data_IF_081605250301
#
_entry.id   IF_081605250301
#
_cell.length_a   1.000
_cell.length_b   1.000
_cell.length_c   1.000
_cell.angle_alpha   90.00
_cell.angle_beta   90.00
_cell.angle_gamma   90.00
#
_symmetry.space_group_name_H-M   'P 1'
#
loop_
_entity.id
_entity.type
_entity.pdbx_description
1 polymer ?
#
# COMPACT_ATOMS: atom_id res chain seq x y z
N UNK A 1 58.90 -3.45 -32.71
CA UNK A 1 58.18 -4.75 -33.44
C UNK A 1 56.94 -4.70 -32.71
N UNK A 2 55.68 -4.01 -33.23
CA UNK A 2 54.59 -4.45 -32.68
C UNK A 2 53.93 -5.98 -33.05
N UNK A 3 53.70 -6.44 -31.62
CA UNK A 3 53.23 -7.97 -32.03
C UNK A 3 51.35 -7.89 -31.89
N UNK A 4 51.03 -8.55 -32.85
CA UNK A 4 49.42 -8.39 -33.43
C UNK A 4 48.66 -9.58 -32.96
N UNK A 5 47.68 -9.64 -32.08
CA UNK A 5 46.55 -10.44 -31.29
C UNK A 5 45.45 -10.41 -32.22
N UNK A 6 45.21 -11.72 -32.94
CA UNK A 6 43.96 -11.85 -33.80
C UNK A 6 42.94 -12.11 -33.02
N UNK A 7 41.59 -11.49 -33.34
CA UNK A 7 40.68 -12.00 -32.91
C UNK A 7 39.91 -13.14 -33.14
N UNK A 8 39.68 -13.85 -31.84
CA UNK A 8 38.99 -14.99 -32.38
C UNK A 8 37.31 -14.66 -32.26
N UNK A 9 36.44 -14.94 -33.48
CA UNK A 9 34.95 -14.85 -33.86
C UNK A 9 34.75 -16.36 -33.58
N UNK A 10 33.56 -16.77 -32.51
CA UNK A 10 32.53 -17.85 -32.25
C UNK A 10 31.64 -17.68 -33.03
N UNK A 11 31.29 -18.01 -34.50
CA UNK A 11 29.79 -18.38 -34.46
C UNK A 11 29.35 -20.14 -34.06
N UNK A 12 28.77 -20.17 -33.21
CA UNK A 12 28.14 -21.68 -33.02
C UNK A 12 26.62 -21.93 -32.93
N UNK A 13 25.69 -21.68 -33.81
CA UNK A 13 25.12 -23.12 -34.55
C UNK A 13 23.78 -23.16 -33.68
N UNK A 14 22.42 -23.11 -34.39
CA UNK A 14 21.45 -23.66 -34.35
C UNK A 14 21.31 -25.15 -33.49
N UNK A 15 20.62 -25.50 -32.98
CA UNK A 15 20.58 -26.91 -32.94
C UNK A 15 18.46 -26.99 -32.69
N UNK A 16 18.14 -27.28 -33.36
CA UNK A 16 16.69 -27.91 -33.67
C UNK A 16 16.92 -29.49 -33.47
N UNK A 17 16.23 -30.09 -32.41
CA UNK A 17 15.59 -31.26 -32.90
C UNK A 17 14.74 -31.98 -31.32
N UNK A 18 13.22 -31.50 -31.46
CA UNK A 18 12.73 -32.76 -31.22
C UNK A 18 13.08 -33.59 -29.81
N UNK A 19 12.04 -34.06 -28.96
CA UNK A 19 11.60 -35.38 -28.54
C UNK A 19 9.77 -35.13 -27.44
N UNK A 20 9.34 -35.85 -28.35
CA UNK A 20 8.29 -36.52 -27.84
C UNK A 20 7.32 -36.67 -26.37
N UNK A 21 5.99 -36.32 -26.83
CA UNK A 21 4.72 -36.62 -26.25
C UNK A 21 4.86 -38.20 -25.25
N UNK A 22 4.76 -37.84 -23.83
CA UNK A 22 4.23 -39.16 -23.50
C UNK A 22 2.86 -38.57 -22.74
N UNK A 23 2.04 -39.24 -23.47
CA UNK A 23 0.70 -39.66 -22.31
C UNK A 23 0.73 -40.71 -21.44
N UNK A 24 0.72 -40.47 -20.17
CA UNK A 24 -0.04 -41.56 -19.55
C UNK A 24 -0.68 -41.35 -18.19
N UNK A 25 -2.60 -41.81 -18.46
CA UNK A 25 -3.13 -41.72 -17.67
C UNK A 25 -2.52 -42.61 -16.68
N UNK A 26 -3.39 -41.80 -15.58
CA UNK A 26 -3.32 -42.61 -14.17
C UNK A 26 -4.52 -42.20 -13.18
N UNK A 27 -5.44 -42.73 -13.36
CA UNK A 27 -6.92 -42.63 -12.66
C UNK A 27 -6.71 -43.37 -11.69
N UNK A 28 -6.44 -42.96 -10.54
CA UNK A 28 -6.32 -43.11 -8.67
C UNK A 28 -7.65 -42.73 -8.19
N UNK A 29 -8.87 -43.31 -7.74
CA UNK A 29 -9.52 -42.65 -7.28
C UNK A 29 -9.40 -42.47 -5.37
N UNK A 30 -9.10 -41.59 -5.03
CA UNK A 30 -9.16 -41.32 -3.20
C UNK A 30 -10.59 -40.68 -3.10
N UNK A 31 -11.36 -41.35 -2.38
CA UNK A 31 -12.48 -40.60 -1.43
C UNK A 31 -11.46 -40.56 -0.12
N UNK A 32 -12.05 -38.94 -0.21
CA UNK A 32 -11.98 -38.64 1.49
C UNK A 32 -11.68 -37.20 1.63
N UNK A 33 -11.73 -35.95 2.05
CA UNK A 33 -12.29 -35.45 3.09
C UNK A 33 -11.46 -34.28 2.99
N UNK A 34 -11.98 -32.99 2.74
CA UNK A 34 -11.10 -31.53 3.56
C UNK A 34 -10.60 -30.42 2.82
N UNK A 35 -11.78 -30.44 1.99
CA UNK A 35 -12.13 -29.39 0.41
C UNK A 35 -11.45 -27.89 1.37
N UNK A 36 -10.48 -27.06 1.31
CA UNK A 36 -10.24 -25.69 1.99
C UNK A 36 -11.40 -25.08 1.69
N UNK A 37 -12.34 -24.49 2.81
CA UNK A 37 -13.50 -23.84 3.05
C UNK A 37 -12.97 -22.48 1.83
N UNK A 38 -13.58 -21.87 0.66
CA UNK A 38 -13.69 -21.16 -0.15
C UNK A 38 -13.96 -19.63 1.09
N UNK A 39 -13.27 -18.79 1.24
CA UNK A 39 -13.81 -18.16 2.15
C UNK A 39 -14.57 -17.35 0.86
N UNK A 40 -15.83 -17.14 0.79
CA UNK A 40 -16.93 -16.45 0.04
C UNK A 40 -16.20 -15.16 0.33
N UNK A 41 -15.26 -14.44 -0.46
CA UNK A 41 -14.70 -12.96 -0.82
C UNK A 41 -16.08 -12.65 -1.55
N UNK A 42 -16.93 -11.97 -1.13
CA UNK A 42 -18.30 -10.95 -1.44
C UNK A 42 -17.44 -10.18 -2.11
N UNK A 43 -16.97 -9.92 -3.32
CA UNK A 43 -16.35 -9.45 -4.59
C UNK A 43 -16.71 -7.63 -4.39
N UNK A 44 -18.38 -7.32 -3.75
CA UNK A 44 -19.12 -6.45 -3.49
C UNK A 44 -18.19 -5.52 -2.44
N UNK A 45 -17.85 -6.08 -1.73
CA UNK A 45 -16.59 -5.00 -0.32
C UNK A 45 -15.58 -4.44 -0.85
N UNK A 46 -15.20 -5.09 -2.08
CA UNK A 46 -14.34 -4.26 -2.18
C UNK A 46 -14.47 -3.46 -3.37
N UNK A 47 -15.23 -2.13 -3.23
CA UNK A 47 -15.29 -1.25 -4.03
C UNK A 47 -14.27 -0.27 -3.15
N UNK A 48 -13.59 0.20 -3.94
CA UNK A 48 -12.89 1.66 -3.33
C UNK A 48 -13.40 2.59 -3.06
N UNK A 49 -14.34 2.45 -1.95
CA UNK A 49 -15.98 3.28 -2.01
C UNK A 49 -15.88 4.75 -2.25
N UNK A 50 -16.06 4.94 -3.58
CA UNK A 50 -16.49 6.88 -3.70
C UNK A 50 -17.02 7.04 -2.65
N UNK A 51 -16.11 8.10 -2.26
CA UNK A 51 -16.97 9.45 -0.96
C UNK A 51 -18.82 9.50 -2.14
N UNK A 52 -19.76 8.90 -2.22
CA UNK A 52 -20.81 9.34 -2.67
C UNK A 52 -20.79 10.42 -1.91
N UNK A 53 -21.77 11.41 -2.53
CA UNK A 53 -22.43 12.34 -2.41
C UNK A 53 -23.63 12.15 -1.34
N UNK A 54 -23.24 11.73 0.14
CA UNK A 54 -23.64 11.33 0.92
C UNK A 54 -24.19 13.03 1.20
N UNK A 55 -25.17 13.50 1.08
CA UNK A 55 -26.23 14.90 0.94
C UNK A 55 -25.68 14.90 2.55
N UNK A 56 -25.04 15.64 2.69
CA UNK A 56 -24.61 16.25 4.31
C UNK A 56 -25.73 15.86 5.58
N UNK A 57 -26.90 16.43 4.49
CA UNK A 57 -28.62 16.37 5.41
C UNK A 57 -28.59 15.06 6.03
N UNK A 58 -27.97 14.08 5.67
CA UNK A 58 -28.27 12.72 5.64
C UNK A 58 -27.54 11.97 6.96
N UNK A 59 -26.25 12.92 7.66
CA UNK A 59 -25.84 12.72 8.72
C UNK A 59 -25.95 13.53 9.94
N UNK A 60 -27.74 13.20 10.30
CA UNK A 60 -27.48 13.73 11.47
C UNK A 60 -27.34 12.55 12.84
N UNK A 61 -27.07 11.68 12.91
CA UNK A 61 -26.94 11.09 13.92
C UNK A 61 -25.60 11.11 14.54
N UNK A 62 -25.34 10.81 15.61
CA UNK A 62 -24.19 10.52 16.77
C UNK A 62 -24.07 9.03 17.20
N UNK A 63 -22.87 8.57 17.27
CA UNK A 63 -22.62 7.14 17.88
C UNK A 63 -21.47 8.51 19.54
N UNK A 64 -21.22 7.74 21.03
CA UNK A 64 -20.52 8.11 21.69
C UNK A 64 -19.28 7.77 21.20
N UNK A 65 -18.71 8.43 21.67
CA UNK A 65 -16.64 7.64 21.72
C UNK A 65 -17.03 6.53 22.71
N UNK A 66 -17.46 6.04 23.26
CA UNK A 66 -17.27 5.09 24.26
C UNK A 66 -17.85 4.03 23.26
N UNK A 67 -19.15 4.37 22.53
CA UNK A 67 -19.23 2.64 21.64
C UNK A 67 -18.48 2.32 20.62
N UNK A 68 -17.80 3.78 20.22
CA UNK A 68 -16.81 3.46 18.91
C UNK A 68 -15.84 3.05 19.95
N UNK A 69 -14.94 3.40 20.68
CA UNK A 69 -13.87 2.61 21.26
C UNK A 69 -14.26 0.82 21.86
N UNK A 70 -15.17 0.82 22.24
CA UNK A 70 -15.66 -0.51 22.68
C UNK A 70 -15.44 -1.23 21.70
N UNK A 71 -15.86 -0.80 20.25
CA UNK A 71 -16.07 -1.44 19.19
C UNK A 71 -14.91 -1.85 18.72
N UNK A 72 -13.94 -1.06 18.41
CA UNK A 72 -12.56 -1.22 17.87
C UNK A 72 -11.60 -1.90 18.93
N UNK A 73 -11.79 -1.50 20.25
CA UNK A 73 -10.95 -2.23 21.40
C UNK A 73 -11.15 -3.84 21.03
N UNK A 74 -12.66 -4.55 20.79
CA UNK A 74 -13.44 -5.84 21.06
C UNK A 74 -12.62 -6.48 19.60
N UNK A 75 -12.18 -5.47 18.68
CA UNK A 75 -11.54 -6.13 16.96
C UNK A 75 -10.28 -5.61 17.02
N UNK A 76 -9.85 -5.69 18.10
CA UNK A 76 -8.11 -5.35 17.97
C UNK A 76 -7.15 -6.20 17.46
N UNK A 77 -7.34 -7.72 18.03
CA UNK A 77 -6.93 -8.49 16.72
C UNK A 77 -6.66 -8.87 15.21
N UNK A 78 -8.55 -8.58 15.21
CA UNK A 78 -8.70 -8.08 13.78
C UNK A 78 -7.80 -6.87 13.17
N UNK A 79 -7.62 -6.14 13.71
CA UNK A 79 -6.24 -4.96 13.78
C UNK A 79 -5.04 -5.30 13.27
N UNK A 80 -5.07 -6.30 14.37
CA UNK A 80 -3.00 -6.58 14.09
C UNK A 80 -3.25 -7.68 12.66
N UNK A 81 -3.97 -8.14 12.30
CA UNK A 81 -3.84 -9.52 11.93
C UNK A 81 -3.22 -8.33 10.41
N UNK A 82 -3.68 -7.44 9.72
CA UNK A 82 -3.62 -6.83 8.57
C UNK A 82 -1.86 -6.30 9.24
N UNK A 83 -1.54 -6.37 10.06
CA UNK A 83 0.30 -5.87 10.55
C UNK A 83 0.69 -7.66 9.86
N UNK A 84 0.31 -8.89 10.86
CA UNK A 84 0.42 -10.11 10.82
C UNK A 84 1.10 -10.25 9.51
N UNK A 85 -0.11 -10.25 8.69
CA UNK A 85 -0.07 -10.67 7.05
C UNK A 85 1.11 -9.90 6.09
N UNK A 86 1.18 -8.75 6.45
CA UNK A 86 2.49 -8.22 5.34
C UNK A 86 4.46 -7.99 6.18
N UNK A 87 4.08 -8.94 7.17
CA UNK A 87 5.32 -9.30 7.89
C UNK A 87 6.71 -7.84 8.07
N UNK A 88 5.60 -6.48 8.48
CA UNK A 88 5.89 -5.83 8.65
C UNK A 88 6.66 -5.55 10.09
N UNK A 89 7.39 -5.86 10.69
CA UNK A 89 8.20 -5.61 12.37
C UNK A 89 9.04 -4.27 12.41
N UNK A 90 8.95 -3.61 11.36
CA UNK A 90 9.33 -2.25 11.40
C UNK A 90 8.48 -1.07 11.20
N UNK A 91 7.29 -1.43 10.61
CA UNK A 91 6.41 0.03 9.94
C UNK A 91 5.24 0.38 11.33
N UNK A 92 5.60 1.91 11.53
CA UNK A 92 4.93 1.89 12.66
C UNK A 92 4.41 3.71 11.86
N UNK A 93 2.93 4.09 13.05
CA UNK A 93 2.97 5.74 12.36
C UNK A 93 0.56 5.18 13.00
N UNK A 94 0.33 6.58 12.16
CA UNK A 94 -1.08 6.33 12.59
C UNK A 94 -1.84 6.27 10.88
N UNK A 95 -3.02 5.57 11.29
CA UNK A 95 -4.21 5.80 10.20
C UNK A 95 -5.28 6.30 10.78
N UNK A 96 -5.59 7.30 10.23
CA UNK A 96 -6.88 7.85 10.30
C UNK A 96 -7.91 7.22 9.24
N UNK A 97 -8.97 6.58 9.77
CA UNK A 97 -10.28 5.71 9.27
C UNK A 97 -11.66 6.31 9.58
N UNK A 98 -11.99 7.08 8.65
CA UNK A 98 -13.41 7.50 8.48
C UNK A 98 -14.40 5.97 8.07
N UNK A 99 -15.32 6.48 9.14
CA UNK A 99 -16.60 5.56 9.04
C UNK A 99 -17.71 6.26 9.01
N UNK A 100 -18.56 5.37 8.36
CA UNK A 100 -20.14 6.12 8.22
C UNK A 100 -20.64 4.76 8.32
N UNK A 101 -21.79 5.10 9.43
CA UNK A 101 -22.48 3.97 10.50
C UNK A 101 -24.21 4.61 9.97
N UNK A 102 -24.42 3.42 9.06
CA UNK A 102 -26.24 3.51 9.31
C UNK A 102 -27.35 4.03 9.77
N UNK A 103 -28.65 3.86 10.18
CA UNK A 103 -29.11 4.32 11.81
C UNK A 103 -29.39 2.66 12.06
N UNK A 104 -29.02 1.49 11.65
CA UNK A 104 -29.31 0.21 12.42
C UNK A 104 -28.12 -0.43 12.53
N UNK A 105 -27.12 0.79 12.78
CA UNK A 105 -25.74 0.56 13.33
C UNK A 105 -24.57 -0.02 12.46
N UNK A 106 -25.15 -1.24 11.12
CA UNK A 106 -24.19 -1.13 10.04
C UNK A 106 -22.98 -0.42 9.61
N UNK A 107 -21.72 -0.44 9.56
CA UNK A 107 -21.13 0.13 8.47
C UNK A 107 -21.67 0.32 7.08
N UNK A 108 -21.94 1.25 6.51
CA UNK A 108 -22.18 1.72 5.04
C UNK A 108 -20.97 1.81 4.51
N UNK A 109 -19.95 2.30 5.12
CA UNK A 109 -18.33 2.68 4.41
C UNK A 109 -17.28 3.26 5.46
N UNK A 110 -15.96 2.64 5.40
CA UNK A 110 -15.16 2.83 5.99
C UNK A 110 -13.53 2.81 5.04
N UNK A 111 -12.90 4.14 5.08
CA UNK A 111 -11.87 4.05 4.20
C UNK A 111 -10.63 4.70 5.15
N UNK A 112 -9.64 5.00 4.66
CA UNK A 112 -8.49 5.76 4.82
C UNK A 112 -8.32 7.21 4.40
N UNK A 113 -8.87 8.36 5.70
CA UNK A 113 -8.63 9.59 5.03
C UNK A 113 -7.24 10.07 5.20
N UNK A 114 -5.94 9.46 6.13
CA UNK A 114 -4.92 9.88 6.70
C UNK A 114 -3.92 9.19 6.77
N UNK A 115 -2.76 8.70 6.67
CA UNK A 115 -2.27 7.50 7.09
C UNK A 115 -0.48 8.36 6.72
N UNK A 116 0.20 7.61 8.14
CA UNK A 116 2.02 7.74 7.79
C UNK A 116 2.28 6.49 7.93
N UNK A 117 1.46 5.70 7.70
CA UNK A 117 2.38 4.03 8.09
C UNK A 117 2.96 3.57 7.33
N UNK A 118 2.53 3.96 5.84
CA UNK A 118 3.45 3.55 4.49
C UNK A 118 3.27 1.98 4.59
N UNK A 119 1.95 1.54 4.46
CA UNK A 119 2.28 0.15 4.03
C UNK A 119 0.42 -0.21 3.15
N UNK A 120 0.46 0.24 1.82
CA UNK A 120 -0.67 0.07 1.17
C UNK A 120 -1.76 -0.63 1.77
N UNK A 121 -1.29 -2.00 1.30
CA UNK A 121 -1.82 -3.58 1.63
C UNK A 121 -2.16 -3.54 3.26
N UNK A 122 -2.04 -3.15 4.11
CA UNK A 122 -1.78 -3.47 5.33
C UNK A 122 -3.56 -1.81 5.30
N UNK A 123 -3.20 -0.81 5.04
CA UNK A 123 -4.41 0.10 4.95
C UNK A 123 -5.59 -0.37 4.55
N UNK A 124 -5.53 -0.75 3.34
CA UNK A 124 -6.47 -1.19 2.85
C UNK A 124 -7.38 -2.73 3.44
N UNK A 125 -6.59 -3.53 4.32
CA UNK A 125 -7.06 -4.25 5.53
C UNK A 125 -7.64 -3.92 6.60
N UNK A 126 -7.07 -2.49 6.84
CA UNK A 126 -7.71 -1.94 8.06
C UNK A 126 -8.92 -1.00 7.72
N UNK A 127 -8.82 -0.70 6.64
CA UNK A 127 -10.33 -0.56 5.91
C UNK A 127 -11.55 -1.22 5.93
N UNK A 128 -11.01 -2.27 5.39
CA UNK A 128 -11.73 -3.91 5.10
C UNK A 128 -12.26 -4.39 6.53
N UNK A 129 -11.42 -4.72 7.33
CA UNK A 129 -11.71 -4.95 8.89
C UNK A 129 -12.55 -4.04 9.17
N UNK A 130 -12.70 -3.00 9.47
CA UNK A 130 -13.34 -1.48 9.56
C UNK A 130 -14.76 -1.52 9.41
N UNK A 131 -14.92 -1.98 7.95
CA UNK A 131 -16.06 -2.46 7.06
C UNK A 131 -16.97 -3.17 7.71
N UNK A 132 -16.80 -4.15 8.27
CA UNK A 132 -17.30 -5.06 8.29
C UNK A 132 -17.79 -4.94 10.20
N UNK A 133 -17.41 -3.81 10.92
CA UNK A 133 -17.90 -3.87 12.45
C UNK A 133 -19.47 -3.27 12.03
N UNK A 134 -19.93 -3.97 13.38
CA UNK A 134 -21.54 -3.54 14.07
C UNK A 134 -21.27 -2.72 15.21
N UNK A 135 -22.19 -1.46 15.20
CA UNK A 135 -22.14 -0.71 15.89
C UNK A 135 -22.79 -0.43 16.58
N UNK A 136 -23.67 -0.10 17.97
CA UNK A 136 -24.93 0.39 18.42
C UNK A 136 -25.31 0.95 17.51
N UNK A 137 -26.79 1.35 17.36
CA UNK A 137 -27.72 2.06 16.49
C UNK A 137 -27.40 3.69 16.91
N UNK A 138 -26.79 4.23 15.80
CA UNK A 138 -26.60 5.81 15.98
C UNK A 138 -27.91 6.66 16.62
N UNK A 139 -27.97 7.82 17.41
CA UNK A 139 -28.75 8.59 17.94
C UNK A 139 -29.56 9.73 16.88
N UNK A 140 -30.42 9.66 16.08
CA UNK A 140 -30.62 10.70 15.10
C UNK A 140 -30.28 10.46 13.71
N UNK A 141 -29.72 9.11 13.21
CA UNK A 141 -29.93 9.27 12.08
C UNK A 141 -28.42 8.26 11.47
N UNK A 142 -28.01 8.21 10.48
CA UNK A 142 -26.82 8.11 10.23
C UNK A 142 -25.09 8.54 11.15
N UNK A 143 -24.58 8.25 11.22
CA UNK A 143 -23.56 8.45 11.90
C UNK A 143 -22.15 8.66 11.19
N UNK A 144 -21.28 9.18 10.96
CA UNK A 144 -19.93 9.30 10.93
C UNK A 144 -18.60 9.90 11.99
N UNK A 145 -17.80 9.13 11.64
CA UNK A 145 -16.67 9.51 12.87
C UNK A 145 -15.53 9.08 12.51
N UNK A 146 -13.98 9.85 12.92
CA UNK A 146 -12.73 9.55 12.22
C UNK A 146 -12.43 8.80 13.72
N UNK A 147 -11.70 7.54 13.53
CA UNK A 147 -10.81 6.88 14.63
C UNK A 147 -9.56 6.97 14.34
N UNK A 148 -8.57 7.09 15.13
CA UNK A 148 -7.22 6.93 14.97
C UNK A 148 -6.73 5.89 15.53
N UNK A 149 -5.88 5.03 14.36
CA UNK A 149 -5.43 3.84 14.95
C UNK A 149 -3.76 3.88 14.81
N UNK A 150 -2.83 3.50 15.77
CA UNK A 150 -1.45 4.04 16.34
C UNK A 150 -0.85 2.58 16.61
N UNK A 151 0.17 2.53 15.67
CA UNK A 151 1.33 1.71 16.01
C UNK A 151 2.35 2.14 16.41
N UNK A 152 2.77 2.03 17.65
CA UNK A 152 4.04 2.38 18.19
C UNK A 152 5.00 1.04 17.89
N UNK A 153 6.41 1.80 17.49
CA UNK A 153 7.42 0.86 17.10
C UNK A 153 8.16 0.99 17.98
N UNK A 154 9.05 0.06 19.01
CA UNK A 154 10.27 0.80 19.96
C UNK A 154 11.22 0.32 18.97
N UNK A 155 11.72 1.41 17.98
CA UNK A 155 13.01 1.08 17.49
C UNK A 155 13.20 2.18 16.32
N UNK A 156 12.39 3.07 16.04
CA UNK A 156 12.70 4.38 14.75
C UNK A 156 13.63 5.17 15.22
N UNK A 157 15.18 4.56 14.76
CA UNK A 157 15.48 6.16 14.03
C UNK A 157 14.88 7.08 13.54
N UNK A 158 15.16 8.24 13.30
CA UNK A 158 14.34 9.65 12.47
C UNK A 158 15.31 9.47 11.34
N UNK A 159 14.55 9.58 9.89
CA UNK A 159 15.69 9.87 8.94
C UNK A 159 16.72 10.90 8.75
N UNK A 160 17.78 10.53 8.74
CA UNK A 160 18.73 11.49 8.46
C UNK A 160 18.72 12.38 7.47
N UNK A 161 18.99 13.94 7.35
CA UNK A 161 18.81 15.07 6.54
C UNK A 161 19.45 14.43 5.04
N UNK A 162 20.62 13.38 4.70
CA UNK A 162 20.87 12.95 3.79
C UNK A 162 20.01 11.93 3.58
N UNK A 163 19.31 11.31 4.15
CA UNK A 163 18.75 9.94 3.71
C UNK A 163 17.42 10.88 3.28
N UNK A 164 16.97 11.91 3.70
CA UNK A 164 15.72 12.35 3.16
C UNK A 164 15.91 13.38 1.56
N UNK A 165 17.37 13.87 1.57
CA UNK A 165 18.09 14.44 0.26
C UNK A 165 17.56 13.23 -1.01
N UNK A 166 18.36 11.86 -0.56
CA UNK A 166 18.14 11.10 -1.70
C UNK A 166 16.95 10.53 -1.98
N UNK A 167 16.18 10.35 -0.93
CA UNK A 167 14.70 10.37 -1.91
C UNK A 167 14.00 11.18 -2.50
N UNK A 168 14.34 12.20 -2.13
CA UNK A 168 14.01 13.29 -3.09
C UNK A 168 14.81 12.90 -4.55
N UNK A 169 15.61 12.94 -4.61
CA UNK A 169 16.44 12.62 -5.71
C UNK A 169 15.79 11.45 -6.46
N UNK A 170 15.73 10.22 -5.98
CA UNK A 170 15.11 9.08 -6.87
C UNK A 170 13.74 9.64 -7.23
N UNK A 171 13.15 10.41 -6.65
CA UNK A 171 11.53 10.88 -7.05
C UNK A 171 11.16 12.33 -8.52
N UNK A 172 12.14 12.62 -8.27
CA UNK A 172 12.36 13.77 -9.06
C UNK A 172 13.35 13.22 -10.10
N UNK A 173 14.19 12.32 -10.28
CA UNK A 173 14.52 11.53 -11.46
C UNK A 173 13.30 10.61 -12.40
N UNK A 174 12.40 9.97 -11.69
CA UNK A 174 11.08 8.93 -11.92
C UNK A 174 9.95 10.10 -11.82
N UNK A 175 10.17 11.44 -11.93
CA UNK A 175 8.78 12.35 -12.18
C UNK A 175 7.94 11.87 -13.11
N UNK A 176 8.40 12.11 -14.37
CA UNK A 176 7.46 11.44 -15.52
C UNK A 176 6.69 10.01 -15.10
N UNK A 177 7.78 9.29 -14.66
CA UNK A 177 6.92 7.94 -14.34
C UNK A 177 5.42 8.24 -13.25
N UNK A 178 5.83 9.00 -12.58
CA UNK A 178 4.37 9.41 -11.36
C UNK A 178 3.75 10.67 -12.38
N UNK A 179 3.85 11.11 -13.27
CA UNK A 179 3.01 11.95 -13.84
C UNK A 179 2.53 11.01 -15.26
N UNK A 180 2.67 9.70 -15.54
CA UNK A 180 1.97 8.92 -16.44
C UNK A 180 0.72 8.29 -15.12
N UNK A 181 1.53 7.60 -13.87
CA UNK A 181 -0.07 7.15 -13.03
C UNK A 181 -0.79 8.20 -13.21
N UNK A 182 -0.73 10.08 -13.05
CA UNK A 182 -1.30 10.75 -12.41
C UNK A 182 -2.15 10.96 -13.60
N UNK A 183 -1.44 11.06 -14.73
CA UNK A 183 -2.53 11.15 -16.59
C UNK A 183 -3.23 9.63 -16.70
N UNK A 184 -2.84 9.01 -16.24
CA UNK A 184 -3.24 7.38 -16.32
C UNK A 184 -5.25 7.46 -15.61
N UNK A 185 -4.85 7.98 -14.29
CA UNK A 185 -5.67 8.05 -13.89
C UNK A 185 -6.78 9.66 -13.66
N UNK A 186 -6.41 10.34 -14.39
CA UNK A 186 -6.67 11.55 -14.17
C UNK A 186 -6.43 12.99 -13.11
N UNK A 187 -5.50 11.89 -12.14
CA UNK A 187 -5.57 12.78 -11.05
C UNK A 187 -4.97 14.26 -10.70
N UNK A 188 -5.39 14.83 -9.86
CA UNK A 188 -4.51 16.34 -10.05
C UNK A 188 -4.11 16.81 -9.04
N UNK A 189 -4.56 16.32 -7.67
CA UNK A 189 -4.47 16.16 -6.29
C UNK A 189 -2.89 16.29 -5.45
N UNK A 190 -2.39 16.82 -4.33
CA UNK A 190 -1.40 16.57 -3.85
C UNK A 190 -1.44 15.22 -3.35
N UNK A 191 -0.51 14.53 -3.15
CA UNK A 191 -0.15 13.20 -2.40
C UNK A 191 0.82 13.41 -1.41
N UNK A 192 0.90 12.54 -0.52
CA UNK A 192 2.06 12.32 0.06
C UNK A 192 2.71 10.60 0.54
N UNK A 193 3.78 10.48 -0.21
CA UNK A 193 4.44 9.41 0.05
C UNK A 193 5.06 8.62 0.97
N UNK A 194 4.24 7.28 1.69
CA UNK A 194 5.93 7.04 2.68
C UNK A 194 6.32 5.65 2.36
N UNK A 195 8.02 5.50 2.55
CA UNK A 195 8.52 4.56 1.84
C UNK A 195 9.61 4.21 3.01
N UNK A 196 9.55 2.87 3.05
CA UNK A 196 10.50 1.88 3.89
C UNK A 196 11.83 1.48 2.94
N UNK A 197 12.97 1.80 3.12
CA UNK A 197 13.88 1.36 2.36
C UNK A 197 15.03 0.74 2.78
N UNK A 198 15.32 -0.58 2.42
CA UNK A 198 16.19 -1.43 3.61
C UNK A 198 17.36 -1.47 2.61
N UNK A 199 18.14 -2.51 2.92
CA UNK A 199 19.12 -3.45 2.28
C UNK A 199 19.65 -3.13 0.66
N UNK A 200 20.49 -2.47 -0.04
CA UNK A 200 20.65 -2.89 -1.57
C UNK A 200 19.80 -1.55 -2.23
N UNK A 201 19.21 -0.62 -1.28
CA UNK A 201 18.54 -0.15 -1.82
C UNK A 201 17.22 -0.26 -2.04
N UNK A 202 16.88 -1.14 -1.47
CA UNK A 202 15.21 -2.01 -1.73
C UNK A 202 13.79 -1.41 -0.94
N UNK A 203 12.99 -1.09 -1.67
CA UNK A 203 11.76 -0.38 -1.16
C UNK A 203 11.22 -1.67 -0.42
N UNK A 204 11.19 -1.92 0.62
CA UNK A 204 10.50 -2.99 0.98
C UNK A 204 9.21 -2.44 1.76
N UNK A 205 8.54 -1.17 2.02
CA UNK A 205 7.18 -0.80 2.16
C UNK A 205 6.91 0.37 1.39
N UNK A 206 5.38 0.36 1.13
CA UNK A 206 5.28 2.16 0.70
C UNK A 206 3.86 1.78 0.47
N UNK A 207 3.52 3.34 1.07
CA UNK A 207 1.87 3.77 1.26
C UNK A 207 1.80 5.06 0.75
N UNK A 208 0.40 5.35 0.65
CA UNK A 208 0.23 6.66 -0.20
C UNK A 208 -0.68 7.58 1.05
N UNK A 209 -0.88 8.68 0.59
CA UNK A 209 -1.27 9.30 1.69
C UNK A 209 -2.23 10.60 1.09
N UNK A 210 -3.56 10.90 0.68
CA UNK A 210 -3.84 11.76 -0.18
C UNK A 210 -5.57 11.68 -0.66
N UNK A 211 -5.82 12.76 -1.04
CA UNK A 211 -7.33 12.35 -1.72
C UNK A 211 -7.16 10.94 -3.17
N UNK A 212 -8.52 10.11 -2.85
CA UNK A 212 -8.32 9.00 -3.57
C UNK A 212 -9.67 9.18 -4.56
N UNK A 213 -9.65 9.60 -5.56
CA UNK A 213 -10.68 9.15 -6.20
C UNK A 213 -11.48 8.14 -6.23
N UNK A 214 -12.81 8.39 -6.32
CA UNK A 214 -13.41 7.01 -6.71
C UNK A 214 -13.11 5.81 -7.28
N UNK A 215 -13.14 4.47 -6.65
CA UNK A 215 -12.68 3.65 -7.92
C UNK A 215 -11.40 3.82 -8.35
N UNK A 216 -10.19 4.54 -7.86
CA UNK A 216 -8.84 4.72 -8.73
C UNK A 216 -7.89 3.57 -8.16
N UNK A 217 -7.50 2.93 -8.96
CA UNK A 217 -6.03 2.43 -8.82
C UNK A 217 -5.01 3.21 -8.91
N UNK A 218 -5.14 4.70 -8.71
CA UNK A 218 -3.77 5.44 -8.13
C UNK A 218 -2.98 5.04 -7.36
N UNK A 219 -3.50 5.13 -6.42
CA UNK A 219 -2.66 4.56 -4.81
C UNK A 219 -1.60 3.35 -5.60
N UNK A 220 -2.19 2.28 -5.90
CA UNK A 220 -1.76 1.24 -6.33
C UNK A 220 -0.56 1.23 -7.52
N UNK A 221 -1.06 2.39 -8.54
CA UNK A 221 0.15 2.57 -9.77
C UNK A 221 1.37 3.13 -9.23
N UNK A 222 1.29 4.36 -8.29
CA UNK A 222 2.30 4.78 -7.29
C UNK A 222 3.00 4.16 -6.18
N UNK A 223 2.38 3.39 -5.34
CA UNK A 223 2.85 2.49 -5.24
C UNK A 223 3.67 1.31 -5.05
N UNK A 224 3.22 0.63 -6.43
CA UNK A 224 3.58 0.03 -7.58
C UNK A 224 4.94 0.77 -7.80
N UNK A 225 4.84 1.57 -8.51
CA UNK A 225 6.40 2.34 -9.12
C UNK A 225 7.16 2.66 -7.70
N UNK A 226 7.14 3.44 -7.11
CA UNK A 226 8.16 2.96 -5.41
C UNK A 226 8.46 1.72 -5.47
N UNK A 227 7.96 0.52 -5.48
CA UNK A 227 8.50 -0.63 -5.16
C UNK A 227 9.30 -1.34 -6.18
N UNK A 228 9.38 -0.55 -7.25
CA UNK A 228 9.96 -0.46 -8.39
C UNK A 228 11.29 -0.05 -8.28
N UNK A 229 11.19 1.08 -7.84
CA UNK A 229 12.01 2.09 -7.80
C UNK A 229 13.73 1.63 -6.85
N UNK A 230 14.91 2.21 -6.80
CA UNK A 230 16.54 1.45 -6.21
C UNK A 230 16.76 3.09 -5.45
N UNK A 231 16.76 2.85 -4.57
CA UNK A 231 17.32 4.02 -3.52
C UNK A 231 18.94 3.89 -3.41
N UNK A 232 19.73 4.59 -2.78
CA UNK A 232 21.19 4.57 -2.18
C UNK A 232 20.82 4.02 -1.14
N UNK A 233 21.76 2.66 -1.10
CA UNK A 233 21.70 1.92 -0.07
C UNK A 233 21.76 2.32 1.31
N UNK A 234 21.38 2.39 2.40
CA UNK A 234 21.30 2.64 3.63
C UNK A 234 22.29 1.65 4.61
N UNK A 235 22.69 0.69 3.78
CA UNK A 235 23.50 -0.37 4.81
C UNK A 235 22.75 -1.38 5.37
N UNK A 236 22.85 -2.04 6.72
CA UNK A 236 22.30 -2.79 7.26
C UNK A 236 20.88 -2.11 7.96
N UNK A 237 21.01 -0.82 7.60
CA UNK A 237 19.47 -0.20 8.64
C UNK A 237 18.24 -0.32 7.66
N UNK A 238 17.00 -0.07 8.15
CA UNK A 238 15.29 0.44 7.42
C UNK A 238 15.92 1.94 8.09
N UNK A 239 15.55 2.53 6.51
CA UNK A 239 14.77 4.11 6.84
C UNK A 239 13.56 4.34 6.20
N UNK A 240 12.94 5.20 7.15
CA UNK A 240 11.39 5.69 6.97
C UNK A 240 11.26 6.96 6.03
N UNK A 241 11.15 7.30 4.83
CA UNK A 241 11.08 8.23 4.17
C UNK A 241 9.46 8.42 3.91
N UNK A 242 9.38 10.11 4.59
CA UNK A 242 8.23 11.03 3.72
C UNK A 242 8.18 11.85 3.19
N UNK A 243 7.25 12.25 2.18
CA UNK A 243 7.46 13.24 1.29
C UNK A 243 6.11 13.38 0.20
N UNK A 244 5.51 14.98 0.36
CA UNK A 244 4.71 15.49 -0.38
C UNK A 244 5.06 15.34 -1.85
N UNK A 245 4.01 14.94 -2.84
CA UNK A 245 4.98 15.30 -4.60
C UNK A 245 4.26 16.49 -5.06
N UNK A 246 3.49 17.33 -4.30
CA UNK A 246 3.57 18.77 -4.87
C UNK A 246 5.06 19.46 -5.02
N UNK A 247 5.41 18.83 -3.47
CA UNK A 247 6.75 20.01 -3.07
C UNK A 247 8.16 19.54 -4.34
N UNK A 248 7.90 18.51 -5.09
CA UNK A 248 8.61 17.86 -6.24
C UNK A 248 8.76 19.24 -7.14
N UNK A 249 9.19 20.65 -6.84
CA UNK A 249 9.54 21.45 -7.96
C UNK A 249 10.98 21.31 -8.61
N UNK A 250 10.73 21.59 -9.60
CA UNK A 250 12.05 21.19 -10.74
C UNK A 250 13.70 21.79 -10.22
N UNK A 251 13.76 22.25 -8.94
CA UNK A 251 14.87 22.68 -8.09
C UNK A 251 15.40 21.58 -7.22
N UNK A 252 15.60 20.23 -7.56
CA UNK A 252 16.60 18.95 -6.80
C UNK A 252 17.61 19.49 -6.99
N UNK A 253 18.49 20.07 -6.47
CA UNK A 253 20.01 20.07 -6.41
C UNK A 253 20.33 18.94 -6.83
N UNK A 254 21.27 18.44 -8.36
CA UNK A 254 21.38 17.36 -8.52
C UNK A 254 22.82 16.72 -7.75
N UNK A 255 22.82 15.29 -7.80
CA UNK A 255 24.04 14.61 -6.95
C UNK A 255 25.47 15.26 -7.47
N UNK A 256 26.20 15.51 -6.52
CA UNK A 256 27.74 15.34 -7.02
C UNK A 256 27.68 13.58 -6.82
N UNK A 257 28.43 13.36 -8.25
CA UNK A 257 28.33 12.26 -8.40
C UNK A 257 29.50 11.34 -7.13
N UNK A 258 29.97 11.83 -6.23
CA UNK A 258 30.90 10.84 -5.39
C UNK A 258 30.19 10.20 -4.44
N UNK A 259 29.51 9.29 -4.15
CA UNK A 259 29.53 7.96 -3.46
C UNK A 259 29.36 7.06 -3.95
#
# INVERSE_FOLDING_TARGET
MPTVIPRRTARFSAMKAFYTLVTAVLTATFGGCGGPNKATTNPDLIRHAEAPDTREGDLTGTLSEEDIRRVFDEQADGFQNCFRQVGATFVSGEVQLTVTVKANGRVERAFVTRSDLGELTAEECLADTAGYLEFPPPAGGKARFAYPLRWNEPGRRLSSPTEVAWGYQVLAHNRQRFQDCRDRYTFRGPFTLTTYVGRMGLVLHAGYDGPVPAASEFPGCVVGLLKSLRFPNPGERVFKYRVTVEELNDDVVPMNREY
#
